data_IF_913747573495
#
_entry.id   IF_913747573495
#
_cell.length_a   1.000
_cell.length_b   1.000
_cell.length_c   1.000
_cell.angle_alpha   90.00
_cell.angle_beta   90.00
_cell.angle_gamma   90.00
#
_symmetry.space_group_name_H-M   'P 1'
#
loop_
_entity.id
_entity.type
_entity.pdbx_description
1 polymer ?
#
# COMPACT_ATOMS: atom_id res chain seq x y z
N UNK A 1 17.01 20.33 15.76
CA UNK A 1 16.23 19.43 14.36
C UNK A 1 16.79 20.56 13.06
N UNK A 2 17.48 20.07 12.73
CA UNK A 2 17.70 20.78 10.94
C UNK A 2 16.53 20.10 10.12
N UNK A 3 15.76 21.78 9.43
CA UNK A 3 15.35 21.20 8.66
C UNK A 3 15.83 20.29 7.47
N UNK A 4 14.46 19.45 7.51
CA UNK A 4 14.28 18.31 6.23
C UNK A 4 14.63 19.27 5.24
N UNK A 5 15.63 19.24 4.60
CA UNK A 5 15.56 20.43 3.09
C UNK A 5 14.43 20.03 2.00
N UNK A 6 14.32 20.91 1.66
CA UNK A 6 13.26 20.57 0.12
C UNK A 6 13.39 19.54 -0.37
N UNK A 7 12.33 18.64 -0.97
CA UNK A 7 12.10 17.69 -1.94
C UNK A 7 12.89 18.02 -2.91
N UNK A 8 14.40 17.00 -3.61
CA UNK A 8 14.58 17.45 -4.95
C UNK A 8 15.57 16.18 -5.17
N UNK A 9 16.14 16.30 -6.39
CA UNK A 9 16.54 15.11 -7.06
C UNK A 9 17.90 14.92 -5.93
N UNK A 10 18.58 15.51 -4.87
CA UNK A 10 19.64 15.27 -4.06
C UNK A 10 19.06 14.63 -3.17
N UNK A 11 17.87 14.31 -2.67
CA UNK A 11 17.77 13.77 -1.59
C UNK A 11 16.27 12.54 -2.22
N UNK A 12 16.28 12.15 -3.53
CA UNK A 12 15.38 11.22 -4.12
C UNK A 12 13.86 11.63 -3.74
N UNK A 13 13.75 13.40 -4.60
CA UNK A 13 12.45 14.04 -3.79
C UNK A 13 11.75 13.34 -2.45
N UNK A 14 12.78 13.32 -1.60
CA UNK A 14 12.60 12.93 -0.20
C UNK A 14 12.33 11.50 0.43
N UNK A 15 13.37 10.81 -0.81
CA UNK A 15 13.21 9.32 -0.80
C UNK A 15 12.17 8.45 -0.96
N UNK A 16 11.91 8.96 -2.21
CA UNK A 16 10.73 7.99 -2.81
C UNK A 16 10.73 6.56 -3.27
N UNK A 17 12.05 6.67 -3.65
CA UNK A 17 12.79 5.01 -4.02
C UNK A 17 13.39 4.09 -2.79
N UNK A 18 13.81 4.78 -1.72
CA UNK A 18 13.58 3.87 -0.57
C UNK A 18 12.66 3.89 0.11
N UNK A 19 11.25 4.95 0.33
CA UNK A 19 10.55 4.51 1.38
C UNK A 19 9.56 3.61 0.04
N UNK A 20 9.59 3.42 -1.06
CA UNK A 20 9.35 2.49 -2.00
C UNK A 20 9.15 1.25 -1.29
N UNK A 21 10.04 0.65 -0.73
CA UNK A 21 10.53 -0.71 -0.18
C UNK A 21 9.23 -0.97 0.90
N UNK A 22 8.62 -0.20 1.37
CA UNK A 22 7.52 -0.20 2.23
C UNK A 22 6.15 -0.84 1.81
N UNK A 23 5.98 -0.18 0.69
CA UNK A 23 4.77 -1.00 0.07
C UNK A 23 5.01 -1.91 -0.54
N UNK A 24 6.08 -2.03 -1.35
CA UNK A 24 6.66 -3.57 -2.15
C UNK A 24 6.80 -4.84 -1.81
N UNK A 25 6.83 -4.35 -0.12
CA UNK A 25 6.84 -5.62 0.86
C UNK A 25 5.55 -5.61 1.47
N UNK A 26 4.83 -4.84 1.40
CA UNK A 26 3.18 -4.87 1.84
C UNK A 26 2.78 -5.51 0.09
N UNK A 27 3.17 -5.56 -0.76
CA UNK A 27 2.98 -6.19 -2.11
C UNK A 27 2.81 -7.51 -2.13
N UNK A 28 4.35 -7.72 -1.62
CA UNK A 28 5.17 -9.48 -1.97
C UNK A 28 4.10 -10.10 -0.63
N UNK A 29 4.01 -9.31 0.50
CA UNK A 29 2.94 -10.41 1.52
C UNK A 29 2.03 -10.36 1.28
N UNK A 30 1.27 -9.31 0.40
CA UNK A 30 -0.13 -9.64 -0.62
C UNK A 30 -0.43 -10.50 -0.70
N UNK A 31 0.65 -10.87 -2.29
CA UNK A 31 0.65 -11.60 -2.77
C UNK A 31 0.45 -12.85 -2.64
N UNK A 32 1.41 -13.61 -1.56
CA UNK A 32 1.64 -14.84 -0.88
C UNK A 32 0.30 -14.97 -0.15
N UNK A 33 -0.01 -14.15 0.23
CA UNK A 33 -1.77 -14.49 1.17
C UNK A 33 -2.98 -15.29 0.01
N UNK A 34 -3.22 -14.18 -0.78
CA UNK A 34 -4.32 -13.89 -1.48
C UNK A 34 -4.02 -14.71 -2.69
N UNK A 35 -2.71 -15.08 -3.04
CA UNK A 35 -2.08 -15.41 -4.33
C UNK A 35 -2.05 -14.62 -5.59
N UNK A 36 -1.34 -14.55 -6.34
CA UNK A 36 -0.98 -13.17 -7.14
C UNK A 36 -2.22 -12.60 -8.27
N UNK A 37 -2.95 -13.67 -9.09
CA UNK A 37 -4.09 -12.88 -9.54
C UNK A 37 -4.76 -12.30 -8.43
N UNK A 38 -5.38 -12.32 -7.56
CA UNK A 38 -5.97 -11.47 -6.73
C UNK A 38 -5.35 -10.26 -6.11
N UNK A 39 -4.05 -10.50 -6.32
CA UNK A 39 -2.88 -9.13 -5.54
C UNK A 39 -3.20 -8.25 -7.12
N UNK A 40 -2.98 -8.56 -7.82
CA UNK A 40 -2.72 -7.83 -9.26
C UNK A 40 -4.28 -7.09 -9.24
N UNK A 41 -5.24 -7.92 -9.06
CA UNK A 41 -6.44 -7.38 -9.61
C UNK A 41 -6.82 -6.15 -8.30
N UNK A 42 -6.12 -6.15 -7.09
CA UNK A 42 -6.30 -5.05 -6.03
C UNK A 42 -5.75 -4.19 -6.49
N UNK A 43 -4.65 -3.84 -6.99
CA UNK A 43 -3.61 -3.22 -6.92
C UNK A 43 -3.83 -2.32 -8.34
N UNK A 44 -4.47 -3.41 -9.03
CA UNK A 44 -4.87 -2.23 -10.01
C UNK A 44 -6.02 -1.40 -10.17
N UNK A 45 -6.92 -2.29 -9.82
CA UNK A 45 -8.58 -1.62 -8.91
C UNK A 45 -7.98 -0.42 -8.03
N UNK A 46 -7.28 -0.34 -7.05
CA UNK A 46 -6.65 0.87 -6.28
C UNK A 46 -6.34 1.70 -6.69
N UNK A 47 -5.11 1.08 -7.30
CA UNK A 47 -4.23 2.23 -8.40
C UNK A 47 -5.26 3.26 -9.57
N UNK A 48 -6.30 2.84 -10.20
CA UNK A 48 -6.88 3.27 -11.07
C UNK A 48 -8.45 4.05 -10.58
N UNK A 49 -8.77 3.47 -9.44
CA UNK A 49 -9.67 4.33 -9.16
C UNK A 49 -10.15 4.43 -7.68
N UNK A 50 -9.22 4.59 -6.57
CA UNK A 50 -9.74 4.67 -5.54
C UNK A 50 -8.39 5.86 -5.64
N UNK A 51 -7.44 5.68 -5.25
CA UNK A 51 -5.81 6.26 -5.06
C UNK A 51 -6.10 8.19 -6.00
N UNK A 52 -5.19 8.94 -5.17
CA UNK A 52 -5.49 10.33 -5.35
C UNK A 52 -4.04 10.61 -5.26
N UNK A 53 -3.39 11.88 -5.77
CA UNK A 53 -2.43 12.65 -5.75
C UNK A 53 -1.59 12.72 -4.58
N UNK A 54 -2.45 13.12 -3.83
CA UNK A 54 -2.13 13.86 -2.49
C UNK A 54 -1.73 12.91 -1.29
N UNK A 55 -2.05 11.44 -1.58
CA UNK A 55 -2.23 10.14 -0.40
C UNK A 55 -0.63 9.71 -0.27
N UNK A 56 -0.91 9.31 1.51
CA UNK A 56 0.22 8.79 2.22
C UNK A 56 0.11 7.46 2.17
N UNK A 57 0.82 6.63 2.97
CA UNK A 57 0.99 4.91 3.10
C UNK A 57 -0.20 4.63 3.65
N UNK A 58 -0.89 5.32 4.90
CA UNK A 58 -1.72 4.98 5.78
C UNK A 58 -3.22 4.93 4.43
N UNK A 59 -3.40 5.81 4.24
CA UNK A 59 -4.45 6.21 3.25
C UNK A 59 -4.44 5.02 1.53
N UNK A 60 -3.23 4.82 1.45
CA UNK A 60 -3.33 3.57 0.68
C UNK A 60 -3.53 2.47 1.24
N UNK A 61 -3.27 2.18 2.41
CA UNK A 61 -3.88 1.06 3.08
C UNK A 61 -5.02 0.58 3.24
N UNK A 62 -5.64 2.04 3.39
CA UNK A 62 -7.12 2.05 3.91
C UNK A 62 -7.91 2.23 2.64
N UNK A 63 -7.61 2.47 1.32
CA UNK A 63 -8.36 2.18 -0.13
C UNK A 63 -7.96 0.79 -0.60
N UNK A 64 -6.98 -0.35 -0.18
CA UNK A 64 -6.63 -1.44 -0.43
C UNK A 64 -7.89 -2.12 0.70
N UNK A 65 -8.13 -1.55 1.44
CA UNK A 65 -9.60 -2.18 2.30
C UNK A 65 -10.82 -1.79 1.72
N UNK A 66 -11.08 -1.45 1.18
CA UNK A 66 -12.54 -0.51 0.25
C UNK A 66 -11.98 -1.26 -0.88
N UNK A 67 -10.93 -1.45 -1.49
CA UNK A 67 -11.02 -2.15 -2.81
C UNK A 67 -10.97 -3.61 -2.47
N UNK A 68 -10.84 -4.39 -1.48
CA UNK A 68 -11.12 -5.71 -0.91
C UNK A 68 -12.54 -6.01 -0.66
N UNK A 69 -13.32 -4.83 -0.31
CA UNK A 69 -14.55 -4.98 -0.43
C UNK A 69 -14.97 -4.42 -1.68
N UNK A 70 -14.91 -3.62 -2.17
CA UNK A 70 -15.56 -3.95 -3.46
C UNK A 70 -14.98 -4.34 -4.73
N UNK A 71 -13.99 -5.23 -4.86
CA UNK A 71 -14.16 -6.52 -5.63
C UNK A 71 -14.86 -7.58 -5.31
N UNK A 72 -15.48 -7.63 -3.65
CA UNK A 72 -15.99 -8.80 -3.21
C UNK A 72 -15.04 -9.85 -3.16
N UNK A 73 -14.30 -9.57 -2.38
CA UNK A 73 -12.97 -10.28 -1.15
C UNK A 73 -13.72 -11.11 -0.42
N UNK A 74 -13.24 -12.40 -0.24
CA UNK A 74 -13.78 -12.83 1.32
C UNK A 74 -13.27 -12.44 2.31
N UNK A 75 -14.11 -12.52 3.55
CA UNK A 75 -13.27 -12.03 4.75
C UNK A 75 -12.03 -12.41 5.45
N UNK A 76 -11.79 -13.95 4.85
CA UNK A 76 -10.25 -14.30 5.01
C UNK A 76 -8.87 -13.84 3.90
N UNK A 77 -9.69 -13.64 2.87
CA UNK A 77 -8.61 -12.43 2.02
C UNK A 77 -8.28 -11.22 2.49
N UNK A 78 -9.64 -10.57 2.77
CA UNK A 78 -9.80 -9.33 3.27
C UNK A 78 -8.67 -9.06 4.71
N UNK A 79 -8.87 -10.15 5.33
CA UNK A 79 -8.01 -9.95 6.78
C UNK A 79 -6.69 -10.46 6.26
N UNK A 80 -6.35 -10.96 5.62
CA UNK A 80 -4.58 -11.43 5.25
C UNK A 80 -4.21 -10.30 4.36
N UNK A 81 -4.88 -9.33 3.67
CA UNK A 81 -4.47 -8.46 2.72
C UNK A 81 -3.86 -7.34 4.18
N UNK A 82 -5.46 -6.64 5.43
CA UNK A 82 -5.08 -6.15 6.47
C UNK A 82 -4.33 -6.83 7.01
N UNK A 83 -3.67 -7.97 7.14
CA UNK A 83 -2.00 -7.91 8.31
C UNK A 83 -1.08 -7.89 7.35
N UNK A 84 -1.09 -8.17 6.33
CA UNK A 84 0.42 -7.10 5.28
C UNK A 84 0.19 -6.00 5.39
N UNK A 85 0.00 -5.34 5.71
CA UNK A 85 -0.34 -3.66 5.70
C UNK A 85 -0.15 -3.49 7.57
N UNK A 86 -0.59 -4.36 7.69
CA UNK A 86 -0.07 -4.15 9.91
C UNK A 86 1.17 -4.62 9.81
N UNK A 87 1.93 -5.58 9.25
CA UNK A 87 3.32 -6.10 9.09
C UNK A 87 4.09 -5.01 8.53
N UNK A 88 3.62 -4.31 7.69
CA UNK A 88 4.76 -3.17 7.20
C UNK A 88 4.88 -1.87 8.07
N UNK A 89 3.89 -1.64 9.07
CA UNK A 89 3.12 -0.58 9.56
C UNK A 89 2.57 0.15 9.73
N UNK A 90 1.68 0.08 7.57
CA UNK A 90 0.75 1.08 6.97
C UNK A 90 -0.23 0.87 7.75
N UNK A 91 -1.12 -0.02 8.40
CA UNK A 91 -1.90 -0.27 9.29
C UNK A 91 -1.65 -0.24 11.06
N UNK A 92 -2.05 0.09 11.89
CA UNK A 92 -2.05 -0.05 13.45
C UNK A 92 -2.31 -1.12 13.83
N UNK A 93 -1.59 -1.56 14.74
CA UNK A 93 -1.00 -2.93 15.21
C UNK A 93 -2.70 -3.57 15.60
#
# INVERSE_FOLDING_TARGET
MTAKGACSDANDYCYVHINSTIPSHAAFLVSEAIGPEKAEQLYYFVLTHLMHPDEDFKSMADDMMEGCKQLGFSESDTAAVERAYRETGMLAS
#
